data_IF_417518142454
#
_entry.id   IF_417518142454
#
_cell.length_a   1.000
_cell.length_b   1.000
_cell.length_c   1.000
_cell.angle_alpha   90.00
_cell.angle_beta   90.00
_cell.angle_gamma   90.00
#
_symmetry.space_group_name_H-M   'P 1'
#
loop_
_entity.id
_entity.type
_entity.pdbx_description
1 polymer ?
#
# COMPACT_ATOMS: atom_id res chain seq x y z
N UNK A 1 -6.51 -12.57 0.42
CA UNK A 1 -6.55 -10.93 0.40
C UNK A 1 -6.55 -10.39 -1.17
N UNK A 2 -5.61 -10.26 -1.91
CA UNK A 2 -5.36 -9.77 -3.36
C UNK A 2 -6.82 -10.00 -3.94
N UNK A 3 -7.25 -11.25 -4.14
CA UNK A 3 -8.13 -11.31 -4.75
C UNK A 3 -9.49 -10.16 -4.20
N UNK A 4 -9.80 -10.06 -2.78
CA UNK A 4 -10.69 -9.79 -2.74
C UNK A 4 -10.48 -8.63 -3.06
N UNK A 5 -9.40 -7.54 -2.45
CA UNK A 5 -9.25 -6.21 -2.60
C UNK A 5 -9.13 -5.96 -4.66
N UNK A 6 -8.64 -7.12 -5.31
CA UNK A 6 -8.85 -6.92 -7.17
C UNK A 6 -10.22 -6.62 -7.08
N UNK A 7 -11.31 -7.76 -6.58
CA UNK A 7 -12.75 -7.56 -7.04
C UNK A 7 -13.63 -6.72 -6.71
N UNK A 8 -12.95 -6.12 -5.17
CA UNK A 8 -13.17 -4.44 -4.80
C UNK A 8 -13.09 -3.20 -6.13
N UNK A 9 -11.77 -3.30 -6.31
CA UNK A 9 -11.59 -2.78 -7.64
C UNK A 9 -11.91 -2.55 -8.80
N UNK A 10 -12.33 -3.36 -8.97
CA UNK A 10 -13.24 -3.89 -10.27
C UNK A 10 -14.43 -3.46 -10.11
N UNK A 11 -15.36 -3.58 -8.92
CA UNK A 11 -16.42 -2.77 -8.98
C UNK A 11 -16.67 -1.04 -8.66
N UNK A 12 -15.21 -0.62 -8.19
CA UNK A 12 -14.94 0.89 -7.75
C UNK A 12 -14.92 1.30 -9.44
N UNK A 13 -14.10 0.74 -9.98
CA UNK A 13 -13.76 1.39 -11.29
C UNK A 13 -14.84 1.16 -12.50
N UNK A 14 -15.42 0.08 -12.50
CA UNK A 14 -16.81 -0.47 -13.32
C UNK A 14 -18.11 0.88 -12.90
N UNK A 15 -17.91 0.86 -11.69
CA UNK A 15 -19.07 1.78 -10.94
C UNK A 15 -19.96 1.02 -10.94
N UNK A 16 -20.06 -0.62 -10.20
CA UNK A 16 -20.85 -1.63 -9.88
C UNK A 16 -20.58 -1.48 -8.25
N UNK A 17 -20.03 -0.78 -7.57
CA UNK A 17 -20.05 -0.01 -6.03
C UNK A 17 -20.85 0.68 -6.45
N UNK A 18 -21.83 1.03 -5.11
CA UNK A 18 -22.31 2.40 -5.17
C UNK A 18 -21.93 2.76 -3.52
N UNK A 19 -21.29 4.01 -4.05
CA UNK A 19 -20.59 5.02 -2.75
C UNK A 19 -21.45 5.78 -2.63
N UNK A 20 -21.61 5.98 -1.21
CA UNK A 20 -22.23 7.20 -0.58
C UNK A 20 -21.33 7.82 0.57
N UNK A 21 -20.34 6.98 1.39
CA UNK A 21 -19.56 7.88 2.15
C UNK A 21 -18.36 6.76 2.28
N UNK A 22 -17.19 7.22 2.94
CA UNK A 22 -16.15 6.45 3.62
C UNK A 22 -16.52 5.56 4.49
N UNK A 23 -17.20 5.52 5.25
CA UNK A 23 -17.60 4.31 6.12
C UNK A 23 -18.46 3.45 5.00
N UNK A 24 -19.25 3.46 4.25
CA UNK A 24 -20.08 2.63 3.75
C UNK A 24 -18.67 1.98 2.37
N UNK A 25 -18.24 2.58 2.34
CA UNK A 25 -16.47 1.76 1.58
C UNK A 25 -16.02 0.94 2.43
N UNK A 26 -15.73 1.31 3.32
CA UNK A 26 -14.84 0.37 4.19
C UNK A 26 -16.03 -0.69 4.83
N UNK A 27 -17.10 -0.88 5.08
CA UNK A 27 -17.85 -1.75 5.38
C UNK A 27 -17.91 -2.79 3.71
N UNK A 28 -18.33 -2.27 2.39
CA UNK A 28 -18.19 -2.90 1.59
C UNK A 28 -16.79 -4.02 1.31
N UNK A 29 -15.89 -3.28 1.62
CA UNK A 29 -14.81 -3.38 1.30
C UNK A 29 -14.85 -5.30 3.00
N UNK A 30 -15.35 -4.88 4.09
CA UNK A 30 -15.32 -6.23 5.02
C UNK A 30 -16.06 -7.01 4.20
N UNK A 31 -17.51 -6.92 3.72
CA UNK A 31 -18.38 -7.81 3.34
C UNK A 31 -17.64 -8.59 2.49
N UNK A 32 -16.84 -8.11 1.21
CA UNK A 32 -16.15 -8.77 0.32
C UNK A 32 -15.15 -9.95 1.10
N UNK A 33 -14.36 -9.50 1.83
CA UNK A 33 -13.65 -10.24 3.07
C UNK A 33 -14.26 -11.05 3.41
N UNK A 34 -15.61 -11.20 3.99
CA UNK A 34 -16.26 -12.01 4.83
C UNK A 34 -16.82 -13.43 3.70
N UNK A 35 -16.75 -12.92 2.60
CA UNK A 35 -16.84 -14.02 1.32
C UNK A 35 -15.64 -14.51 1.16
N UNK A 36 -14.74 -14.26 1.51
CA UNK A 36 -13.21 -15.08 0.97
C UNK A 36 -12.96 -16.05 2.29
N UNK A 37 -12.55 -17.79 1.33
CA UNK A 37 -11.96 -18.78 2.37
C UNK A 37 -11.33 -18.65 3.47
N UNK A 38 -11.31 -18.96 5.05
CA UNK A 38 -10.27 -18.45 6.28
C UNK A 38 -10.38 -17.35 6.44
N UNK A 39 -11.17 -16.31 5.98
CA UNK A 39 -11.58 -14.83 6.78
C UNK A 39 -11.77 -15.07 8.04
N UNK A 40 -10.78 -14.68 9.11
CA UNK A 40 -11.22 -14.54 10.80
C UNK A 40 -12.15 -13.15 11.24
N UNK A 41 -10.82 -12.36 10.77
CA UNK A 41 -11.57 -11.04 11.29
C UNK A 41 -10.39 -10.00 10.60
N UNK A 42 -10.93 -8.56 10.44
CA UNK A 42 -10.26 -7.35 10.28
C UNK A 42 -8.42 -7.43 11.06
N UNK A 43 -7.79 -7.33 10.18
CA UNK A 43 -6.10 -6.76 11.27
C UNK A 43 -5.97 -5.72 11.89
N UNK A 44 -6.91 -4.80 11.35
CA UNK A 44 -7.15 -3.23 12.12
C UNK A 44 -8.33 -2.44 12.06
N UNK A 45 -8.67 -1.90 11.94
CA UNK A 45 -9.57 -0.57 11.43
C UNK A 45 -9.50 -0.17 10.26
N UNK A 46 -10.39 -0.14 9.45
CA UNK A 46 -10.18 -0.07 7.71
C UNK A 46 -10.01 1.45 7.75
N UNK A 47 -8.92 2.14 7.14
CA UNK A 47 -8.86 3.50 6.55
C UNK A 47 -9.44 3.81 4.90
N UNK A 48 -10.88 4.07 5.11
CA UNK A 48 -11.41 4.76 3.44
C UNK A 48 -11.04 5.93 3.73
N UNK A 49 -10.53 6.69 2.68
CA UNK A 49 -10.31 8.45 3.04
C UNK A 49 -10.57 9.14 1.44
N UNK A 50 -11.24 10.01 1.44
CA UNK A 50 -11.28 10.98 0.01
C UNK A 50 -10.58 12.04 0.44
N UNK A 51 -9.53 12.45 -0.68
CA UNK A 51 -9.00 13.72 -1.00
C UNK A 51 -8.02 14.02 0.14
N UNK A 52 -8.85 14.99 0.91
CA UNK A 52 -7.88 15.97 1.94
C UNK A 52 -7.93 15.22 3.59
N UNK A 53 -9.19 14.13 3.58
CA UNK A 53 -9.06 13.05 4.39
C UNK A 53 -8.06 12.46 4.70
N UNK A 54 -7.15 11.83 3.48
CA UNK A 54 -6.04 11.13 2.98
C UNK A 54 -4.89 11.24 3.56
N UNK A 55 -4.98 12.89 4.11
CA UNK A 55 -3.51 13.38 4.50
C UNK A 55 -3.67 13.29 6.48
N UNK A 56 -4.85 12.31 6.67
CA UNK A 56 -4.84 12.22 8.04
C UNK A 56 -4.47 10.47 8.18
N UNK A 57 -3.07 10.61 8.88
CA UNK A 57 -2.86 9.09 8.71
C UNK A 57 -3.09 7.85 9.29
N UNK A 58 -3.84 8.42 10.43
CA UNK A 58 -4.83 7.23 10.84
C UNK A 58 -6.20 8.03 10.87
N UNK A 59 -6.59 8.37 10.26
CA UNK A 59 -7.95 8.56 9.12
C UNK A 59 -9.20 7.12 10.19
N UNK A 60 -10.47 7.60 10.59
CA UNK A 60 -11.45 6.63 10.84
C UNK A 60 -12.51 7.39 10.12
N UNK A 61 -13.50 7.00 9.04
CA UNK A 61 -14.44 7.14 8.67
C UNK A 61 -15.47 6.87 9.78
N UNK A 62 -16.47 7.04 10.55
CA UNK A 62 -17.55 6.59 11.23
C UNK A 62 -18.61 6.96 10.73
N UNK A 63 -19.68 6.22 11.57
CA UNK A 63 -21.14 6.25 10.65
C UNK A 63 -21.87 7.81 10.39
N UNK A 64 -21.17 8.41 11.54
CA UNK A 64 -22.13 9.81 11.24
C UNK A 64 -21.15 11.14 11.56
N UNK A 65 -19.94 10.73 10.88
CA UNK A 65 -18.16 11.36 10.88
C UNK A 65 -17.45 11.05 9.18
N UNK A 66 -18.17 10.60 8.18
CA UNK A 66 -17.88 10.59 6.94
C UNK A 66 -18.13 11.10 6.06
N UNK A 67 -17.11 11.72 5.59
CA UNK A 67 -17.46 12.49 3.87
C UNK A 67 -17.96 11.49 3.23
N UNK A 68 -19.22 12.11 2.93
CA UNK A 68 -20.14 11.85 1.40
C UNK A 68 -19.26 11.97 0.49
N UNK A 69 -19.64 11.24 -0.50
CA UNK A 69 -18.85 11.06 -2.21
C UNK A 69 -19.83 12.34 -2.56
N UNK A 70 -19.10 12.93 -3.47
CA UNK A 70 -19.39 13.63 -4.02
C UNK A 70 -18.63 14.04 -5.68
N UNK A 71 -18.09 14.85 -6.00
CA UNK A 71 -16.79 15.00 -6.65
C UNK A 71 -15.44 14.87 -6.43
N UNK A 72 -15.11 13.39 -5.69
CA UNK A 72 -13.87 13.35 -4.89
C UNK A 72 -12.92 12.90 -6.20
N UNK A 73 -11.29 13.15 -6.14
CA UNK A 73 -10.12 12.93 -7.02
C UNK A 73 -9.82 11.10 -6.40
N UNK A 74 -9.66 11.14 -5.80
CA UNK A 74 -8.74 10.23 -4.97
C UNK A 74 -10.12 9.67 -3.76
N UNK A 75 -9.31 8.13 -3.45
CA UNK A 75 -9.84 7.20 -2.33
C UNK A 75 -8.42 6.49 -2.23
N UNK A 76 -7.51 6.88 -0.93
CA UNK A 76 -7.06 6.12 -0.39
C UNK A 76 -8.13 4.88 0.49
N UNK A 77 -7.54 4.15 0.40
CA UNK A 77 -7.60 2.83 1.42
C UNK A 77 -6.32 2.22 1.82
N UNK A 78 -6.78 1.91 3.31
CA UNK A 78 -5.70 1.42 3.93
C UNK A 78 -6.52 0.38 4.60
N UNK A 79 -6.34 -1.19 4.91
CA UNK A 79 -6.72 -2.13 5.46
C UNK A 79 -6.08 -3.59 4.99
N UNK A 80 -6.60 -4.24 6.03
CA UNK A 80 -5.80 -5.84 6.56
C UNK A 80 -6.83 -7.04 7.15
N UNK A 81 -6.87 -7.63 7.04
CA UNK A 81 -7.10 -9.32 7.20
C UNK A 81 -6.23 -10.08 8.10
N UNK A 82 -6.72 -10.93 9.53
CA UNK A 82 -6.65 -11.97 9.39
C UNK A 82 -7.22 -12.83 8.78
N UNK A 83 -6.80 -14.19 8.28
CA UNK A 83 -6.97 -15.29 7.81
C UNK A 83 -6.06 -16.91 8.33
N UNK A 84 -6.95 -17.38 7.75
CA UNK A 84 -6.28 -18.95 8.98
C UNK A 84 -4.63 -18.99 8.35
N UNK A 85 -4.65 -18.48 7.34
CA UNK A 85 -2.74 -18.48 6.73
C UNK A 85 -2.18 -17.62 6.96
N UNK A 86 -2.38 -16.34 7.49
CA UNK A 86 -1.98 -15.10 7.63
C UNK A 86 -2.06 -13.93 7.89
N UNK A 87 -1.37 -12.67 8.21
CA UNK A 87 -2.02 -11.29 8.53
C UNK A 87 -2.01 -10.52 7.01
N UNK A 88 -2.67 -9.52 6.86
CA UNK A 88 -2.48 -9.00 5.33
C UNK A 88 -2.45 -7.61 6.21
N UNK A 89 -1.51 -6.64 5.36
CA UNK A 89 -1.99 -5.38 5.50
C UNK A 89 -1.77 -4.66 4.21
N UNK A 90 -2.28 -3.85 3.84
CA UNK A 90 -2.25 -2.88 2.56
C UNK A 90 -2.45 -1.52 1.92
N UNK A 91 -2.06 -0.72 1.96
CA UNK A 91 -2.45 0.81 1.35
C UNK A 91 -2.34 0.84 -0.48
N UNK A 92 -3.75 1.06 -0.65
CA UNK A 92 -3.53 1.36 -2.07
C UNK A 92 -4.80 2.95 -2.76
N UNK A 93 -3.41 3.66 -2.87
CA UNK A 93 -5.12 5.23 -3.57
C UNK A 93 -4.92 4.53 -5.01
N UNK A 94 -6.49 5.22 -5.06
CA UNK A 94 -7.55 5.26 -6.29
C UNK A 94 -8.04 6.39 -7.04
N UNK A 95 -7.40 6.36 -8.42
CA UNK A 95 -8.73 7.89 -9.06
C UNK A 95 -9.90 7.59 -8.92
N UNK A 96 -10.89 8.27 -8.44
CA UNK A 96 -12.20 8.34 -8.51
C UNK A 96 -12.70 9.13 -10.23
N UNK A 97 -13.85 9.80 -10.04
CA UNK A 97 -14.32 9.94 -11.53
C UNK A 97 -13.85 11.38 -12.23
N UNK A 98 -13.38 12.23 -10.90
CA UNK A 98 -12.61 13.64 -11.32
C UNK A 98 -11.15 13.34 -11.59
N UNK A 99 -11.22 14.57 -12.66
CA UNK A 99 -9.31 14.76 -13.20
C UNK A 99 -8.65 14.76 -12.08
N UNK A 100 -7.39 14.30 -11.86
CA UNK A 100 -6.28 14.50 -10.81
C UNK A 100 -5.30 15.67 -11.40
N UNK A 101 -4.84 16.32 -10.36
CA UNK A 101 -4.00 17.43 -10.68
C UNK A 101 -2.85 16.81 -10.97
N UNK A 102 -1.54 17.22 -11.68
CA UNK A 102 -0.34 16.47 -12.24
C UNK A 102 0.94 16.51 -11.16
N UNK A 103 0.73 17.51 -9.75
CA UNK A 103 1.41 17.28 -8.58
C UNK A 103 1.04 15.91 -7.93
N UNK A 104 -0.17 15.61 -7.99
CA UNK A 104 -0.71 14.51 -7.25
C UNK A 104 -0.04 13.31 -7.93
N UNK A 105 -0.32 13.33 -9.34
CA UNK A 105 0.28 12.07 -10.38
C UNK A 105 2.13 12.07 -10.53
N UNK A 106 2.53 13.20 -9.76
CA UNK A 106 4.08 13.20 -9.84
C UNK A 106 4.40 12.53 -8.41
N UNK A 107 3.52 13.13 -7.46
CA UNK A 107 4.09 12.36 -6.01
C UNK A 107 3.75 10.82 -6.32
N UNK A 108 2.99 10.15 -6.43
CA UNK A 108 2.30 9.32 -6.39
C UNK A 108 3.12 8.08 -7.58
N UNK A 109 3.75 9.04 -8.55
CA UNK A 109 4.97 7.89 -9.18
C UNK A 109 5.87 8.36 -8.44
N UNK A 110 6.82 8.97 -7.83
CA UNK A 110 7.73 9.12 -7.20
C UNK A 110 7.75 7.87 -5.96
N UNK A 111 6.56 7.90 -5.53
CA UNK A 111 6.63 6.87 -4.41
C UNK A 111 6.16 5.56 -4.64
N UNK A 112 5.75 5.02 -5.90
CA UNK A 112 5.90 3.73 -6.97
C UNK A 112 7.07 3.66 -7.39
N UNK A 113 7.77 4.70 -8.08
CA UNK A 113 9.36 4.65 -8.54
C UNK A 113 10.19 3.97 -7.03
N UNK A 114 9.94 4.65 -5.86
CA UNK A 114 10.55 3.98 -4.18
C UNK A 114 10.55 2.60 -4.60
N UNK A 115 9.19 2.13 -4.37
CA UNK A 115 8.93 0.73 -4.14
C UNK A 115 9.34 -0.17 -5.30
N UNK A 116 9.57 0.24 -6.73
CA UNK A 116 10.06 -0.19 -7.71
C UNK A 116 11.66 -0.02 -7.57
N UNK A 117 12.12 0.88 -6.89
CA UNK A 117 13.77 0.27 -6.69
C UNK A 117 14.01 -0.03 -5.78
N UNK A 118 13.02 -0.34 -4.73
CA UNK A 118 13.64 -1.02 -3.69
C UNK A 118 13.38 -2.89 -3.85
N UNK A 119 12.62 -2.96 -4.58
CA UNK A 119 12.56 -4.29 -5.09
C UNK A 119 13.62 -4.77 -5.80
N UNK A 120 14.12 -3.97 -6.73
CA UNK A 120 15.34 -4.33 -7.49
C UNK A 120 16.88 -4.20 -6.74
N UNK A 121 17.00 -3.95 -5.75
CA UNK A 121 18.17 -3.83 -4.91
C UNK A 121 18.22 -4.87 -4.08
N UNK A 122 19.61 -4.83 -3.99
CA UNK A 122 20.32 -6.69 -3.29
C UNK A 122 20.66 -5.35 -1.78
N UNK A 123 20.66 -5.52 -0.48
CA UNK A 123 21.12 -4.78 0.16
C UNK A 123 22.62 -5.92 1.21
N UNK A 124 22.91 -5.21 2.00
CA UNK A 124 24.18 -5.76 2.68
C UNK A 124 23.52 -6.94 3.60
N UNK A 125 24.08 -7.98 3.76
CA UNK A 125 23.84 -8.65 4.80
C UNK A 125 23.57 -8.64 6.27
N UNK A 126 24.28 -7.28 6.41
CA UNK A 126 24.13 -6.98 7.84
C UNK A 126 23.14 -5.68 8.02
N UNK A 127 22.19 -5.68 7.10
CA UNK A 127 21.15 -4.63 6.46
C UNK A 127 20.72 -4.35 8.40
N UNK A 128 20.57 -3.00 8.18
CA UNK A 128 19.62 -2.41 9.91
C UNK A 128 18.29 -2.00 9.14
N UNK A 129 17.25 -2.11 9.95
CA UNK A 129 15.92 -1.06 9.27
C UNK A 129 15.67 0.21 9.26
N UNK A 130 16.75 0.83 9.73
CA UNK A 130 17.15 2.28 9.60
C UNK A 130 17.50 2.26 8.46
N UNK A 131 18.60 1.76 7.92
CA UNK A 131 19.40 1.61 6.18
C UNK A 131 18.33 1.41 5.96
N UNK A 132 16.96 0.99 5.99
CA UNK A 132 16.20 0.67 4.59
C UNK A 132 15.32 1.94 4.71
N UNK A 133 14.73 2.51 5.90
CA UNK A 133 14.00 3.62 6.01
C UNK A 133 14.90 4.85 5.22
N UNK A 134 16.11 4.81 6.00
CA UNK A 134 16.90 6.04 4.98
C UNK A 134 17.21 5.67 3.43
N UNK A 135 17.11 4.86 3.01
CA UNK A 135 17.18 4.22 1.18
C UNK A 135 15.95 4.56 0.49
N UNK A 136 14.43 4.25 1.43
CA UNK A 136 13.31 5.07 0.97
C UNK A 136 13.41 6.18 0.96
N UNK A 137 13.61 7.03 2.15
CA UNK A 137 13.53 8.52 2.35
C UNK A 137 14.39 9.42 1.72
N UNK A 138 15.65 8.68 1.76
CA UNK A 138 16.84 9.89 0.81
C UNK A 138 16.27 9.87 -1.20
N UNK A 139 16.03 9.09 -1.25
CA UNK A 139 15.37 8.64 -2.61
C UNK A 139 14.34 9.77 -3.23
N UNK A 140 12.85 9.85 -1.64
CA UNK A 140 11.86 11.06 -1.86
C UNK A 140 12.12 12.11 -1.78
N UNK A 141 12.79 12.24 -0.70
CA UNK A 141 13.62 13.81 -0.43
C UNK A 141 13.76 14.72 -1.51
N UNK A 142 14.49 13.92 -2.85
CA UNK A 142 14.97 14.62 -3.80
C UNK A 142 13.68 15.22 -5.04
N UNK A 143 12.38 14.56 -4.36
CA UNK A 143 11.32 14.92 -5.00
C UNK A 143 10.61 15.70 -4.17
N UNK A 144 11.14 16.38 -2.97
CA UNK A 144 10.54 16.91 -1.67
C UNK A 144 9.22 16.07 -1.44
N UNK A 145 9.33 14.87 -1.56
CA UNK A 145 8.64 13.96 -0.41
C UNK A 145 9.02 13.56 0.86
N UNK A 146 8.20 14.00 1.72
CA UNK A 146 8.70 13.77 3.18
C UNK A 146 7.53 12.87 3.70
N UNK A 147 7.17 12.39 4.78
CA UNK A 147 6.27 11.62 6.09
C UNK A 147 6.99 11.61 7.10
N UNK A 148 5.86 11.36 8.40
CA UNK A 148 6.35 11.17 9.64
C UNK A 148 6.04 9.82 10.55
N UNK A 149 5.71 9.48 9.53
CA UNK A 149 5.29 7.53 10.13
C UNK A 149 6.66 6.92 10.11
N UNK A 150 6.64 5.82 10.28
CA UNK A 150 7.43 4.76 9.75
C UNK A 150 7.99 4.27 8.56
N UNK A 151 8.75 3.83 7.87
CA UNK A 151 8.62 3.31 6.14
C UNK A 151 7.76 1.66 6.51
N UNK A 152 7.52 1.34 7.84
CA UNK A 152 6.85 0.26 7.59
C UNK A 152 7.13 -0.35 9.13
N UNK A 153 6.91 -1.61 9.73
CA UNK A 153 6.68 -3.00 10.87
C UNK A 153 6.68 -3.94 10.55
N UNK A 154 6.68 -4.51 11.39
CA UNK A 154 7.10 -6.08 11.58
C UNK A 154 5.08 -6.35 11.76
N UNK A 155 4.72 -7.37 10.64
CA UNK A 155 3.52 -8.27 10.47
C UNK A 155 3.44 -9.73 11.31
N UNK A 156 2.78 -9.52 12.50
CA UNK A 156 2.43 -11.12 13.13
C UNK A 156 1.65 -12.06 12.69
N UNK A 157 1.79 -13.07 12.52
CA UNK A 157 0.60 -14.35 12.36
C UNK A 157 -0.33 -14.04 13.11
N UNK A 158 -2.08 -13.86 13.01
CA UNK A 158 -2.61 -14.16 13.38
C UNK A 158 -2.49 -12.84 15.00
N UNK A 159 -1.58 -12.28 15.35
CA UNK A 159 -1.46 -11.21 15.82
C UNK A 159 -1.65 -9.93 15.76
N UNK A 160 -0.93 -8.76 16.73
CA UNK A 160 -1.33 -7.64 16.20
C UNK A 160 -0.61 -7.19 14.53
N UNK A 161 -1.14 -6.49 13.73
CA UNK A 161 -0.84 -6.20 12.32
C UNK A 161 0.59 -5.27 12.59
N UNK A 162 0.43 -4.28 13.45
CA UNK A 162 1.71 -3.70 13.95
C UNK A 162 3.13 -4.44 14.88
N UNK A 163 3.63 -5.30 14.64
CA UNK A 163 4.30 -6.60 15.55
C UNK A 163 5.95 -5.30 16.01
N UNK A 164 6.21 -5.41 16.68
CA UNK A 164 7.31 -4.79 17.09
C UNK A 164 8.45 -5.10 16.37
N UNK A 165 8.89 -6.24 15.85
CA UNK A 165 10.34 -6.63 14.99
C UNK A 165 9.62 -7.17 13.56
N UNK A 166 10.25 -6.48 12.45
CA UNK A 166 11.40 -5.31 12.36
C UNK A 166 10.78 -3.86 12.87
N UNK A 167 11.18 -2.78 12.77
CA UNK A 167 10.24 -1.51 13.24
C UNK A 167 11.26 -1.04 12.04
N UNK A 168 10.86 -0.37 10.80
CA UNK A 168 11.73 0.09 9.72
C UNK A 168 11.39 1.41 9.74
N UNK A 169 12.34 2.42 11.02
CA UNK A 169 12.50 3.77 10.89
C UNK A 169 13.83 4.44 11.12
N UNK A 170 13.73 5.77 11.62
CA UNK A 170 14.72 6.22 10.90
C UNK A 170 15.87 5.86 12.32
N UNK A 171 15.25 5.61 13.80
CA UNK A 171 15.81 5.55 15.13
C UNK A 171 16.17 3.84 15.01
N UNK A 172 15.78 3.01 14.45
CA UNK A 172 15.86 1.39 14.48
C UNK A 172 17.55 1.11 14.21
N UNK A 173 17.61 0.60 15.63
CA UNK A 173 18.73 -0.53 15.16
C UNK A 173 18.56 -1.71 14.97
N UNK A 174 17.85 -2.17 15.06
CA UNK A 174 17.25 -3.17 14.55
C UNK A 174 17.39 -4.55 13.19
N UNK A 175 18.20 -5.60 13.18
CA UNK A 175 18.64 -5.80 11.70
C UNK A 175 17.64 -6.74 11.06
N UNK A 176 17.69 -6.98 9.70
CA UNK A 176 16.76 -7.09 8.96
C UNK A 176 17.33 -9.19 8.55
N UNK A 177 16.61 -9.71 9.27
CA UNK A 177 17.12 -11.31 8.91
C UNK A 177 16.43 -11.71 8.27
N UNK A 178 17.08 -13.22 7.49
CA UNK A 178 16.41 -14.04 6.23
C UNK A 178 14.50 -14.24 6.98
N UNK A 179 13.98 -14.65 6.39
CA UNK A 179 12.74 -14.74 6.41
C UNK A 179 11.55 -13.44 7.67
N UNK A 180 12.10 -12.13 7.88
CA UNK A 180 11.29 -11.34 8.34
C UNK A 180 10.27 -11.00 7.25
N UNK A 181 9.44 -10.90 7.85
CA UNK A 181 8.04 -10.43 7.26
C UNK A 181 7.31 -8.59 8.02
N UNK A 182 7.61 -8.30 7.09
CA UNK A 182 7.46 -6.87 7.09
C UNK A 182 6.39 -5.91 6.11
N UNK A 183 6.20 -4.67 6.56
CA UNK A 183 5.72 -3.80 5.29
C UNK A 183 6.34 -2.60 5.21
N UNK A 184 6.16 -1.92 3.75
CA UNK A 184 6.86 -1.05 3.23
C UNK A 184 6.14 0.14 2.73
N UNK A 185 6.03 1.28 3.31
CA UNK A 185 4.93 1.94 3.56
C UNK A 185 4.91 3.47 2.81
N UNK A 186 5.76 4.14 2.77
CA UNK A 186 6.03 5.32 2.21
C UNK A 186 4.55 6.45 1.62
N UNK A 187 4.72 7.21 2.00
CA UNK A 187 3.06 8.04 1.87
C UNK A 187 3.57 9.44 1.53
N UNK A 188 2.77 10.35 1.12
CA UNK A 188 3.16 11.85 0.80
C UNK A 188 1.89 12.70 1.70
N UNK A 189 1.33 13.27 2.21
CA UNK A 189 0.68 13.81 2.78
C UNK A 189 0.55 15.55 2.84
N UNK A 190 -0.24 16.16 2.24
CA UNK A 190 -0.50 17.38 2.04
C UNK A 190 -1.94 18.02 2.73
N UNK A 191 -1.83 18.93 3.98
CA UNK A 191 -3.03 18.91 4.62
C UNK A 191 -3.98 20.12 3.84
N UNK A 192 -5.90 19.46 4.10
CA UNK A 192 -6.20 19.95 3.54
C UNK A 192 -6.58 19.85 2.01
N UNK A 193 -5.36 18.82 1.66
CA UNK A 193 -5.35 18.92 -0.27
C UNK A 193 -5.73 16.98 -0.43
N UNK A 194 -4.23 16.58 -0.06
CA UNK A 194 -4.56 14.70 -0.29
C UNK A 194 -4.02 13.89 0.48
N UNK A 195 -4.18 12.71 0.73
CA UNK A 195 -3.24 11.78 1.13
C UNK A 195 -3.13 10.66 0.03
N UNK A 196 -1.54 10.34 0.35
CA UNK A 196 -0.84 9.24 -0.95
C UNK A 196 0.02 8.07 0.07
N UNK A 197 -0.46 7.07 0.22
CA UNK A 197 0.15 5.98 0.83
C UNK A 197 0.29 4.90 -0.51
N UNK A 198 1.59 4.31 -0.86
CA UNK A 198 1.88 2.63 -1.17
C UNK A 198 2.22 1.69 -0.38
N UNK A 199 1.49 0.67 0.08
CA UNK A 199 2.03 -0.37 1.00
C UNK A 199 2.35 -1.26 0.02
N UNK A 200 3.21 -2.17 0.56
CA UNK A 200 3.02 -4.07 -0.12
C UNK A 200 3.72 -4.22 1.38
N UNK A 201 3.39 -5.90 1.02
CA UNK A 201 4.22 -6.67 2.37
C UNK A 201 5.31 -7.35 1.68
N UNK A 202 6.35 -7.46 2.80
CA UNK A 202 7.59 -8.39 2.18
C UNK A 202 8.43 -9.53 3.22
N UNK A 203 8.83 -10.63 2.65
CA UNK A 203 10.04 -11.12 2.95
C UNK A 203 11.18 -11.02 2.41
N UNK A 204 11.92 -10.60 3.83
CA UNK A 204 13.61 -10.51 3.52
C UNK A 204 14.28 -11.67 3.68
N UNK A 205 14.97 -12.01 2.20
CA UNK A 205 15.26 -13.04 1.95
C UNK A 205 16.79 -13.26 1.06
N UNK A 206 17.62 -14.13 1.87
CA UNK A 206 18.90 -14.12 2.12
C UNK A 206 19.46 -14.78 0.84
N UNK A 207 20.55 -14.01 -0.17
CA UNK A 207 20.76 -14.16 -1.38
C UNK A 207 22.54 -14.29 -1.02
N UNK A 208 23.50 -15.38 -1.66
CA UNK A 208 25.11 -14.93 -1.57
C UNK A 208 25.12 -13.37 -2.20
N UNK A 209 25.08 -12.66 -2.22
CA UNK A 209 24.88 -11.22 -2.82
C UNK A 209 24.67 -10.32 -1.98
N UNK A 210 23.81 -10.70 -0.60
CA UNK A 210 22.97 -9.72 0.16
C UNK A 210 21.41 -10.06 0.38
N UNK A 211 20.75 -9.27 0.82
CA UNK A 211 19.66 -9.50 1.32
C UNK A 211 18.27 -8.61 0.00
N UNK A 212 17.83 -9.41 -0.26
CA UNK A 212 16.41 -9.10 -1.00
C UNK A 212 15.26 -8.91 -0.09
N UNK A 213 14.11 -7.95 -0.50
CA UNK A 213 12.76 -8.01 -0.28
C UNK A 213 11.78 -7.92 -1.30
N UNK A 214 11.39 -9.80 -1.33
CA UNK A 214 10.24 -10.07 -2.18
C UNK A 214 8.97 -9.61 -1.66
N UNK A 215 8.74 -9.12 -2.37
CA UNK A 215 6.73 -8.75 -2.39
C UNK A 215 6.01 -9.64 -2.60
N UNK A 216 5.34 -10.03 -1.60
CA UNK A 216 3.93 -11.05 -1.63
C UNK A 216 2.71 -10.41 -1.98
N UNK A 217 2.36 -9.02 -2.24
CA UNK A 217 0.67 -8.70 -1.97
C UNK A 217 0.67 -8.39 -3.60
N UNK A 218 -0.32 -8.72 -3.00
CA UNK A 218 -1.11 -9.30 -4.95
C UNK A 218 -2.04 -8.41 -4.95
N UNK A 219 -2.10 -6.47 -5.22
CA UNK A 219 -3.39 -5.67 -5.47
C UNK A 219 -2.65 -5.19 -6.52
N UNK A 220 -3.81 -4.47 -7.80
CA UNK A 220 -2.58 -3.80 -8.81
C UNK A 220 -2.62 -2.37 -8.50
N UNK A 221 -1.47 -1.50 -8.69
CA UNK A 221 -1.70 0.01 -8.41
C UNK A 221 -2.40 0.59 -9.60
N UNK A 222 -2.87 1.23 -9.54
CA UNK A 222 -3.77 2.46 -10.09
C UNK A 222 -3.22 3.28 -11.35
N UNK A 223 -2.76 2.69 -12.85
CA UNK A 223 -2.06 3.02 -13.63
C UNK A 223 -2.75 4.69 -14.01
N UNK A 224 -4.05 4.93 -13.76
CA UNK A 224 -4.47 6.28 -13.78
C UNK A 224 -3.65 7.44 -13.08
N UNK A 225 -3.02 7.18 -11.91
CA UNK A 225 -2.52 7.93 -11.23
C UNK A 225 -0.83 7.99 -11.66
N UNK A 226 -0.63 7.23 -12.70
CA UNK A 226 1.19 7.42 -13.14
C UNK A 226 1.12 8.57 -13.60
N UNK A 227 2.12 9.26 -13.58
CA UNK A 227 2.63 10.13 -15.02
C UNK A 227 3.51 9.13 -15.48
N UNK A 228 3.29 8.69 -16.85
CA UNK A 228 3.80 7.80 -17.97
C UNK A 228 5.30 9.01 -18.59
N UNK A 229 5.55 9.83 -18.03
CA UNK A 229 6.32 10.63 -18.59
C UNK A 229 7.62 10.47 -17.40
N UNK A 230 7.58 10.53 -16.32
CA UNK A 230 8.50 10.10 -14.84
C UNK A 230 9.13 8.56 -15.09
N UNK A 231 8.26 7.66 -16.08
CA UNK A 231 8.82 6.19 -16.11
C UNK A 231 9.84 5.85 -16.70
N UNK A 232 10.64 5.24 -16.61
CA UNK A 232 11.38 4.73 -17.98
C UNK A 232 11.45 3.41 -17.79
N UNK A 233 11.60 3.06 -19.45
CA UNK A 233 11.25 1.74 -19.62
C UNK A 233 11.85 0.37 -18.84
N UNK A 234 12.62 0.31 -18.03
CA UNK A 234 12.94 -0.22 -16.47
C UNK A 234 11.86 -0.64 -15.77
N UNK A 235 11.40 0.75 -15.18
CA UNK A 235 10.56 0.76 -14.40
C UNK A 235 8.67 0.15 -15.01
N UNK A 236 8.75 0.26 -16.31
CA UNK A 236 7.45 0.56 -16.97
C UNK A 236 7.47 -1.39 -17.27
N UNK A 237 8.58 -1.98 -17.48
CA UNK A 237 8.56 -3.57 -17.24
C UNK A 237 8.39 -3.35 -15.76
N UNK A 238 8.77 -3.50 -15.01
CA UNK A 238 8.96 -3.79 -13.64
C UNK A 238 7.18 -3.60 -13.21
N UNK A 239 6.33 -2.37 -13.23
CA UNK A 239 5.16 -2.59 -13.43
C UNK A 239 4.07 -3.56 -14.08
N UNK A 240 4.33 -3.71 -15.42
CA UNK A 240 3.63 -4.64 -16.15
C UNK A 240 4.41 -6.05 -15.31
N UNK A 241 5.73 -6.88 -15.20
CA UNK A 241 5.56 -7.59 -14.07
C UNK A 241 4.83 -7.61 -13.73
N UNK A 242 4.46 -6.98 -12.32
CA UNK A 242 3.59 -7.05 -11.35
C UNK A 242 2.40 -7.33 -11.21
N UNK A 243 1.96 -6.48 -12.17
CA UNK A 243 0.50 -6.41 -12.57
C UNK A 243 0.01 -7.90 -13.60
N UNK A 244 0.90 -8.87 -14.02
CA UNK A 244 1.33 -9.55 -15.08
C UNK A 244 1.09 -11.12 -13.83
N UNK A 245 1.63 -11.16 -12.77
CA UNK A 245 1.95 -12.14 -11.33
C UNK A 245 0.42 -11.60 -10.83
N UNK A 246 0.03 -10.58 -10.54
CA UNK A 246 -1.45 -10.51 -10.19
C UNK A 246 -2.69 -11.26 -11.07
N UNK A 247 -2.50 -10.78 -12.43
CA UNK A 247 -3.03 -11.17 -13.17
C UNK A 247 -3.58 -12.72 -13.66
N UNK A 248 -2.04 -13.86 -13.83
CA UNK A 248 -1.77 -15.10 -13.56
C UNK A 248 -1.97 -15.44 -12.62
N UNK A 249 -1.99 -15.36 -11.60
CA UNK A 249 -2.37 -15.62 -10.44
C UNK A 249 -3.83 -15.95 -9.80
N UNK A 250 -4.69 -14.60 -10.36
CA UNK A 250 -5.73 -14.21 -9.53
C UNK A 250 -6.91 -14.55 -10.61
N UNK A 251 -6.62 -14.54 -12.18
CA UNK A 251 -7.26 -14.60 -13.63
C UNK A 251 -8.63 -16.24 -13.54
N UNK A 252 -8.36 -17.06 -12.80
CA UNK A 252 -9.59 -18.41 -12.72
C UNK A 252 -9.93 -18.05 -11.53
N UNK A 253 -10.41 -16.84 -10.51
CA UNK A 253 -11.11 -16.74 -9.42
C UNK A 253 -11.83 -15.13 -9.84
N UNK A 254 -11.38 -14.28 -10.57
CA UNK A 254 -12.27 -13.03 -10.90
C UNK A 254 -13.14 -13.19 -11.83
#
# INVERSE_FOLDING_TARGET
>A
DGLTMTKFLIQLKTKKLSIKNEYQLSNSLYELRKEGVNFFRNSFEYISAFDSNGAIVHYRPLPNNSSKFKNQSLLLIDSGAHYLEGTTDITRVFKLYTPVKNKVKNAYTYLLKSILKLEKTYFSKNLLASELDSFIRSYLRKFNITYGHGTGHGVGYFNDVHEKYPIISPQSNQKILNGNFFSIEPGFYVSNEFGLRIENLYFAKKYSNGIKLEGVTLVPYDLDLINWKLINNQEKLGIKKYHQKIYETLKGQL
#
